data_IF_715682696797
#
_entry.id   IF_715682696797
#
_cell.length_a   1.000
_cell.length_b   1.000
_cell.length_c   1.000
_cell.angle_alpha   90.00
_cell.angle_beta   90.00
_cell.angle_gamma   90.00
#
_symmetry.space_group_name_H-M   'P 1'
#
loop_
_entity.id
_entity.type
_entity.pdbx_description
1 polymer ?
#
# COMPACT_ATOMS: atom_id res chain seq x y z
N UNK A 1 2.55 5.64 7.43
CA UNK A 1 2.15 4.48 6.73
C UNK A 1 0.65 5.29 6.23
N UNK A 2 -0.02 5.16 5.28
CA UNK A 2 -0.80 5.58 4.85
C UNK A 2 -2.49 4.40 5.94
N UNK A 3 -3.52 5.51 5.63
CA UNK A 3 -4.43 5.05 6.45
C UNK A 3 -5.46 5.68 6.67
N UNK A 4 -7.23 5.24 6.80
CA UNK A 4 -8.15 5.77 6.51
C UNK A 4 -8.89 6.12 8.36
N UNK A 5 -8.85 7.07 8.47
CA UNK A 5 -9.48 7.45 10.04
C UNK A 5 -10.88 7.59 10.40
N UNK A 6 -11.18 6.70 10.43
CA UNK A 6 -12.93 6.27 10.51
C UNK A 6 -13.48 6.14 11.74
N UNK A 7 -14.58 7.43 12.16
CA UNK A 7 -15.23 7.77 13.36
C UNK A 7 -16.48 6.62 13.79
N UNK A 8 -16.77 6.12 14.74
CA UNK A 8 -17.92 5.32 15.15
C UNK A 8 -19.40 5.79 14.36
N UNK A 9 -19.80 7.23 13.98
CA UNK A 9 -20.38 7.44 12.94
C UNK A 9 -20.27 6.91 11.71
N UNK A 10 -19.48 6.75 10.78
CA UNK A 10 -18.72 6.07 9.96
C UNK A 10 -18.32 7.70 8.60
N UNK A 11 -17.99 8.65 9.01
CA UNK A 11 -17.28 9.48 8.55
C UNK A 11 -15.57 9.37 9.24
N UNK A 12 -15.00 9.99 7.85
CA UNK A 12 -13.60 9.97 7.62
C UNK A 12 -13.31 11.73 7.59
N UNK A 13 -12.17 11.96 7.97
CA UNK A 13 -11.23 13.67 7.60
C UNK A 13 -10.97 13.33 6.14
N UNK A 14 -11.18 14.32 5.67
CA UNK A 14 -10.98 13.80 3.91
C UNK A 14 -9.94 15.38 3.83
N UNK A 15 -9.90 16.44 2.76
CA UNK A 15 -8.94 17.34 2.43
C UNK A 15 -9.49 18.82 3.69
N UNK A 16 -8.19 18.89 3.88
CA UNK A 16 -7.88 20.43 4.35
C UNK A 16 -8.73 21.49 3.96
N UNK A 17 -9.47 22.28 4.41
CA UNK A 17 -10.19 23.83 4.36
C UNK A 17 -9.78 25.05 4.57
N UNK A 18 -8.46 25.24 4.28
CA UNK A 18 -7.79 26.48 4.92
C UNK A 18 -8.41 27.51 4.61
N UNK A 19 -9.27 27.97 3.87
CA UNK A 19 -10.21 29.27 4.02
C UNK A 19 -11.23 28.82 5.68
N UNK A 20 -11.51 28.02 5.68
CA UNK A 20 -12.57 27.55 6.91
C UNK A 20 -11.79 26.89 7.83
N UNK A 21 -10.91 26.99 8.20
CA UNK A 21 -9.66 26.35 9.35
C UNK A 21 -10.77 24.59 9.33
N UNK A 22 -11.23 24.05 8.83
CA UNK A 22 -11.63 22.53 9.17
C UNK A 22 -11.71 21.62 7.83
N UNK A 23 -11.84 20.40 8.46
CA UNK A 23 -11.61 19.23 7.28
C UNK A 23 -12.54 18.91 6.27
N UNK A 24 -12.84 18.63 5.70
CA UNK A 24 -13.82 17.83 5.17
C UNK A 24 -14.31 16.47 5.32
N UNK A 25 -15.64 16.12 5.91
CA UNK A 25 -15.82 15.06 6.06
C UNK A 25 -16.27 14.19 5.03
N UNK A 26 -15.76 12.62 4.91
CA UNK A 26 -15.92 11.90 3.72
C UNK A 26 -17.08 10.57 4.33
N UNK A 27 -17.50 9.44 3.33
CA UNK A 27 -17.83 8.78 4.07
C UNK A 27 -17.43 7.34 2.91
N UNK A 28 -16.35 7.29 3.60
CA UNK A 28 -15.46 5.77 3.44
C UNK A 28 -16.89 4.45 2.98
N UNK A 29 -16.66 3.64 2.49
CA UNK A 29 -17.48 2.23 2.45
C UNK A 29 -16.51 1.50 2.82
N UNK A 30 -16.81 0.79 3.98
CA UNK A 30 -16.74 0.06 4.81
C UNK A 30 -17.26 -1.30 4.57
N UNK A 31 -16.30 -2.50 4.54
CA UNK A 31 -17.06 -4.38 4.71
C UNK A 31 -16.31 -4.74 5.74
N UNK A 32 -16.73 -4.78 7.06
CA UNK A 32 -16.23 -5.50 8.15
C UNK A 32 -15.56 -5.05 8.66
N UNK A 33 -13.71 -5.65 8.91
CA UNK A 33 -12.91 -4.68 9.32
C UNK A 33 -11.75 -4.19 7.89
N UNK A 34 -12.56 -3.50 7.03
CA UNK A 34 -11.81 -3.39 5.92
C UNK A 34 -12.94 -2.15 5.24
N UNK A 35 -11.69 -1.69 4.41
CA UNK A 35 -12.19 -0.10 3.70
C UNK A 35 -11.94 -0.35 2.64
N UNK A 36 -13.60 -0.72 1.46
CA UNK A 36 -13.51 -1.06 0.19
C UNK A 36 -13.15 0.52 -0.54
N UNK A 37 -14.21 1.09 -0.24
CA UNK A 37 -13.79 2.73 -0.88
C UNK A 37 -13.76 3.86 0.40
N UNK A 38 -12.46 4.66 0.11
CA UNK A 38 -11.78 5.41 1.42
C UNK A 38 -12.47 7.05 0.97
N UNK A 39 -13.09 7.28 -0.45
CA UNK A 39 -14.01 8.66 -0.49
C UNK A 39 -12.78 9.65 -0.69
N UNK A 40 -11.39 9.12 -0.88
CA UNK A 40 -10.62 10.30 -0.92
C UNK A 40 -10.08 10.48 0.77
N UNK A 41 -10.64 9.64 1.50
CA UNK A 41 -9.73 10.33 3.26
C UNK A 41 -8.65 9.52 3.17
N UNK A 42 -8.03 9.70 2.86
CA UNK A 42 -6.07 8.53 3.22
C UNK A 42 -5.84 10.04 3.49
N UNK A 43 -4.78 9.30 4.34
CA UNK A 43 -3.93 10.18 5.41
C UNK A 43 -2.34 9.55 5.43
N UNK A 44 -1.20 10.12 5.70
CA UNK A 44 -0.40 9.90 5.86
C UNK A 44 -0.34 10.08 7.71
N UNK A 45 0.02 9.26 8.44
CA UNK A 45 0.07 8.80 10.00
C UNK A 45 1.75 8.83 9.82
N UNK A 46 2.70 10.16 10.36
CA UNK A 46 4.08 9.21 10.51
C UNK A 46 4.48 9.47 11.96
N UNK A 47 5.11 8.26 12.65
CA UNK A 47 5.06 8.38 14.38
C UNK A 47 6.40 9.00 14.40
N UNK A 48 6.51 9.63 14.97
CA UNK A 48 7.78 10.66 15.65
C UNK A 48 8.23 10.71 17.36
N UNK A 49 9.28 10.54 17.80
CA UNK A 49 9.74 10.08 19.34
C UNK A 49 8.78 11.31 19.73
N UNK A 50 8.02 12.65 19.97
CA UNK A 50 7.11 13.35 20.18
C UNK A 50 5.60 13.32 19.98
N UNK A 51 4.98 12.39 18.68
CA UNK A 51 3.78 12.13 18.68
C UNK A 51 3.52 11.66 16.79
N UNK A 52 2.54 12.07 16.85
CA UNK A 52 2.25 11.29 15.20
C UNK A 52 1.95 13.17 13.92
N UNK A 53 2.62 13.50 13.32
CA UNK A 53 2.03 14.15 12.32
C UNK A 53 0.92 13.54 11.39
N UNK A 54 -0.03 14.24 10.69
CA UNK A 54 -0.99 13.59 9.90
C UNK A 54 -1.37 14.90 8.51
N UNK A 55 -0.98 14.38 7.74
CA UNK A 55 -0.81 14.59 6.42
C UNK A 55 -2.27 14.11 5.84
N UNK A 56 -3.13 15.28 4.73
CA UNK A 56 -4.20 14.41 3.69
C UNK A 56 -3.51 13.89 2.70
N UNK A 57 -4.21 13.37 1.84
CA UNK A 57 -3.92 12.58 0.28
C UNK A 57 -3.75 14.12 -0.46
N UNK A 58 -3.77 15.03 0.16
CA UNK A 58 -2.88 16.34 -0.84
C UNK A 58 -1.84 16.88 -0.65
N UNK A 59 -1.19 16.29 0.44
CA UNK A 59 -0.08 17.18 1.02
C UNK A 59 0.13 18.00 2.05
N UNK A 60 -1.08 18.27 2.78
CA UNK A 60 -1.40 19.31 3.65
C UNK A 60 -1.14 19.06 5.27
N UNK A 61 -0.31 19.16 5.34
CA UNK A 61 -0.48 19.06 7.42
C UNK A 61 -1.55 19.40 8.04
N UNK A 62 -2.00 18.99 8.86
CA UNK A 62 -2.83 19.63 10.45
C UNK A 62 -1.93 19.67 11.28
N UNK A 63 -2.45 21.13 11.90
CA UNK A 63 -1.97 21.34 13.12
C UNK A 63 -3.23 22.56 13.73
N UNK A 64 -3.13 22.59 14.93
CA UNK A 64 -4.49 23.34 15.69
C UNK A 64 -4.29 24.98 15.18
N UNK A 65 -5.13 25.77 14.71
CA UNK A 65 -5.01 26.97 14.35
C UNK A 65 -4.48 27.91 15.10
N UNK A 66 -4.21 27.74 16.44
CA UNK A 66 -3.19 28.86 17.33
C UNK A 66 -4.25 29.77 17.93
N UNK A 67 -3.47 30.48 18.77
CA UNK A 67 -3.92 31.70 19.50
C UNK A 67 -5.37 31.19 20.27
N UNK A 68 -5.56 30.04 20.32
CA UNK A 68 -7.11 29.83 21.19
C UNK A 68 -7.91 30.09 20.24
N UNK A 69 -7.29 29.72 18.95
CA UNK A 69 -8.89 29.60 17.66
C UNK A 69 -9.68 28.39 17.91
N UNK A 70 -10.54 27.62 18.05
CA UNK A 70 -10.74 26.20 17.53
C UNK A 70 -10.65 26.26 15.60
N UNK A 71 -10.32 25.06 15.01
CA UNK A 71 -9.83 24.75 14.07
C UNK A 71 -8.35 24.29 13.92
N UNK A 72 -8.73 23.99 12.47
CA UNK A 72 -6.90 23.47 12.15
C UNK A 72 -6.50 24.37 11.20
N UNK A 73 -4.79 24.12 10.64
CA UNK A 73 -4.30 25.19 9.92
C UNK A 73 -3.49 24.40 9.01
N UNK A 74 -2.78 24.61 7.94
CA UNK A 74 -2.14 23.61 7.14
C UNK A 74 -0.50 24.01 7.84
N UNK A 75 0.14 23.62 8.75
CA UNK A 75 1.19 23.90 9.21
C UNK A 75 1.30 21.85 9.82
N UNK A 76 2.71 21.79 9.80
CA UNK A 76 3.59 20.10 10.52
C UNK A 76 3.31 20.32 11.91
N UNK A 77 2.32 19.34 12.61
CA UNK A 77 2.41 19.78 14.24
C UNK A 77 2.63 18.17 14.43
N UNK A 78 2.95 17.70 15.60
CA UNK A 78 2.70 16.32 16.28
C UNK A 78 1.67 16.36 17.57
N UNK A 79 0.90 15.72 17.22
CA UNK A 79 -0.48 15.04 17.87
C UNK A 79 -0.06 14.52 19.05
N UNK A 80 -0.58 14.28 19.91
CA UNK A 80 -0.31 13.24 21.05
C UNK A 80 -1.68 12.27 20.82
N UNK A 81 -1.56 10.79 20.84
CA UNK A 81 -1.99 10.24 20.91
C UNK A 81 -2.40 9.22 21.58
N UNK A 82 -3.66 8.66 21.73
CA UNK A 82 -4.35 8.17 23.18
C UNK A 82 -4.67 6.88 22.66
N UNK A 83 -5.56 5.74 22.82
CA UNK A 83 -5.47 4.66 22.78
C UNK A 83 -6.61 4.36 23.96
N UNK A 84 -7.79 4.24 24.13
CA UNK A 84 -8.67 4.06 24.85
C UNK A 84 -10.05 3.10 23.94
N UNK A 85 -10.55 2.27 25.05
CA UNK A 85 -11.25 1.00 24.31
C UNK A 85 -11.49 0.92 23.16
N UNK A 86 -10.61 0.87 21.94
CA UNK A 86 -10.15 0.50 21.14
C UNK A 86 -9.91 1.63 20.19
N UNK A 87 -10.33 2.29 20.58
CA UNK A 87 -10.63 4.01 19.58
C UNK A 87 -8.98 4.62 19.53
N UNK A 88 -8.57 5.19 19.05
CA UNK A 88 -7.54 6.15 18.84
C UNK A 88 -8.20 8.07 18.80
N UNK A 89 -7.69 9.29 19.44
CA UNK A 89 -8.09 10.20 19.84
C UNK A 89 -6.85 10.95 19.36
N UNK A 90 -6.71 12.30 19.19
CA UNK A 90 -5.62 13.66 18.40
C UNK A 90 -5.31 14.62 19.26
N UNK A 91 -5.06 14.49 20.79
CA UNK A 91 -4.64 15.47 21.24
C UNK A 91 -3.27 16.54 20.92
N UNK A 92 -3.45 18.15 21.59
CA UNK A 92 -2.99 18.51 21.00
C UNK A 92 -3.06 20.44 21.87
N UNK A 93 -2.49 21.37 20.99
CA UNK A 93 -2.66 22.29 21.96
C UNK A 93 -2.71 23.70 21.16
N UNK A 94 -4.41 24.76 20.71
CA UNK A 94 -3.65 25.98 20.26
C UNK A 94 -3.61 27.29 21.22
N UNK A 95 -2.23 26.95 21.39
CA UNK A 95 -1.64 28.31 22.21
C UNK A 95 -1.71 27.47 23.50
N UNK A 96 -1.99 28.03 24.64
CA UNK A 96 -2.22 27.48 25.69
C UNK A 96 -3.51 26.29 25.92
N UNK A 97 -4.55 26.48 25.39
CA UNK A 97 -5.49 25.62 25.45
C UNK A 97 -5.20 24.16 24.87
N UNK A 98 -5.65 23.81 25.65
CA UNK A 98 -5.94 21.82 25.11
C UNK A 98 -7.02 21.77 24.11
N UNK A 99 -6.21 21.19 23.21
CA UNK A 99 -7.54 20.53 22.15
C UNK A 99 -7.28 19.53 21.84
N UNK A 100 -8.32 18.83 20.99
CA UNK A 100 -8.58 17.41 20.59
C UNK A 100 -9.13 17.86 19.37
N UNK A 101 -8.99 16.21 17.92
CA UNK A 101 -9.21 16.28 17.21
C UNK A 101 -10.28 15.41 16.55
N UNK A 102 -11.69 16.43 16.42
CA UNK A 102 -12.95 15.74 16.21
C UNK A 102 -13.87 15.97 15.07
N UNK A 103 -14.59 15.14 14.95
CA UNK A 103 -15.39 15.46 14.22
C UNK A 103 -16.78 16.29 14.73
N UNK A 104 -17.47 17.67 13.53
CA UNK A 104 -18.34 18.31 14.34
C UNK A 104 -19.49 17.79 13.47
N UNK A 105 -20.90 17.48 14.72
CA UNK A 105 -21.56 17.24 14.19
C UNK A 105 -22.78 18.81 14.29
N UNK A 106 -22.10 19.60 14.78
CA UNK A 106 -23.21 21.09 14.94
C UNK A 106 -23.32 21.60 13.72
N UNK A 107 -22.55 21.77 12.76
CA UNK A 107 -22.91 22.05 11.24
C UNK A 107 -23.69 21.10 10.34
N UNK A 108 -23.99 22.04 9.52
CA UNK A 108 -25.36 21.29 8.13
C UNK A 108 -24.02 20.44 7.56
N UNK A 109 -22.78 20.98 6.87
CA UNK A 109 -21.98 20.25 6.31
C UNK A 109 -20.90 19.09 6.96
N UNK A 110 -20.67 19.03 8.16
CA UNK A 110 -19.53 18.39 9.31
C UNK A 110 -18.86 18.20 8.33
N UNK A 111 -17.43 18.91 9.64
CA UNK A 111 -16.19 18.70 9.43
C UNK A 111 -15.23 18.38 10.54
N UNK A 112 -14.35 17.94 10.20
CA UNK A 112 -13.50 17.48 11.03
C UNK A 112 -12.37 18.83 11.61
N UNK A 113 -11.77 19.25 12.96
CA UNK A 113 -11.42 20.13 13.48
C UNK A 113 -10.49 20.08 14.97
N UNK A 114 -9.35 20.52 15.10
CA UNK A 114 -9.31 20.79 16.66
C UNK A 114 -9.96 21.79 17.63
N UNK A 115 -10.78 20.74 17.82
CA UNK A 115 -11.98 21.44 19.54
C UNK A 115 -11.30 21.47 20.69
N UNK A 116 -11.81 22.60 22.00
CA UNK A 116 -11.26 22.64 23.09
C UNK A 116 -11.46 21.78 23.79
N UNK A 117 -10.85 20.84 24.53
CA UNK A 117 -11.22 19.86 25.35
C UNK A 117 -12.73 20.50 26.06
N UNK A 118 -12.72 21.83 26.76
CA UNK A 118 -13.86 21.89 27.27
C UNK A 118 -15.25 22.00 26.86
N UNK A 119 -15.16 22.86 25.25
CA UNK A 119 -16.20 22.50 24.37
C UNK A 119 -16.95 21.18 24.24
N UNK A 120 -16.07 19.87 24.51
CA UNK A 120 -16.23 19.09 24.31
C UNK A 120 -16.91 18.77 25.82
N UNK A 121 -16.37 18.74 26.42
CA UNK A 121 -17.09 18.63 28.05
C UNK A 121 -18.15 19.38 28.46
N UNK A 122 -19.09 20.75 27.65
CA UNK A 122 -19.86 21.50 27.59
C UNK A 122 -20.99 20.32 26.83
N UNK A 123 -20.70 19.79 25.25
CA UNK A 123 -21.55 19.60 24.20
C UNK A 123 -20.70 17.92 23.75
N UNK A 124 -20.64 16.83 25.24
CA UNK A 124 -20.35 15.70 24.34
C UNK A 124 -20.80 14.71 23.18
N UNK A 125 -22.03 15.16 23.16
CA UNK A 125 -22.98 14.60 21.97
C UNK A 125 -22.53 15.35 20.46
N UNK A 126 -22.05 16.57 20.72
CA UNK A 126 -21.81 17.18 19.60
C UNK A 126 -20.39 16.86 19.02
N UNK A 127 -19.76 16.23 19.35
CA UNK A 127 -18.00 15.79 19.32
C UNK A 127 -17.90 14.50 19.14
N UNK A 128 -17.64 13.96 17.92
CA UNK A 128 -16.74 12.57 18.14
C UNK A 128 -15.29 12.65 17.60
N UNK A 129 -14.82 12.15 19.22
CA UNK A 129 -13.48 12.45 18.96
C UNK A 129 -12.13 10.81 18.43
N UNK A 130 -13.30 9.88 18.74
CA UNK A 130 -12.83 8.69 18.44
C UNK A 130 -12.61 8.24 17.27
N UNK A 131 -11.69 7.24 16.57
CA UNK A 131 -11.52 6.41 15.61
C UNK A 131 -10.74 5.74 15.48
N UNK A 132 -11.07 4.51 14.76
CA UNK A 132 -11.00 3.52 13.80
C UNK A 132 -9.80 4.15 13.02
N UNK A 133 -8.34 3.13 13.09
CA UNK A 133 -7.55 3.21 12.18
C UNK A 133 -7.31 2.46 11.02
N UNK A 134 -8.19 2.18 9.67
CA UNK A 134 -8.00 1.33 8.89
C UNK A 134 -6.45 1.82 8.42
N UNK A 135 -5.63 0.53 8.90
CA UNK A 135 -4.21 0.62 7.44
C UNK A 135 -4.84 0.33 6.36
N UNK A 136 -4.12 1.29 5.05
CA UNK A 136 -3.73 0.90 3.64
C UNK A 136 -2.71 -0.78 4.04
N UNK A 137 -2.86 -1.50 3.86
CA UNK A 137 -2.25 -2.77 3.41
C UNK A 137 -2.12 -3.02 1.90
N UNK A 138 -1.42 -3.12 1.07
CA UNK A 138 -1.16 -3.88 -0.07
C UNK A 138 -2.10 -5.68 0.07
N UNK A 139 -3.06 -5.70 -0.21
CA UNK A 139 -3.47 -7.11 -0.26
C UNK A 139 -2.39 -7.49 -1.44
N UNK A 140 -1.57 -8.17 -1.63
CA UNK A 140 -0.66 -8.89 -2.39
C UNK A 140 -1.69 -10.44 -2.83
N UNK A 141 -2.33 -9.68 -3.97
CA UNK A 141 -3.13 -10.38 -4.87
C UNK A 141 -2.00 -11.45 -5.70
N UNK A 142 -2.50 -12.85 -4.78
CA UNK A 142 -1.25 -13.80 -5.68
C UNK A 142 -1.82 -13.85 -6.57
N UNK A 143 -1.06 -13.85 -8.19
CA UNK A 143 -1.99 -13.69 -9.46
C UNK A 143 -2.34 -15.35 -9.15
N UNK A 144 -3.98 -14.82 -9.75
CA UNK A 144 -4.21 -16.00 -9.89
C UNK A 144 -3.37 -16.73 -10.92
N UNK A 145 -3.55 -18.02 -11.20
CA UNK A 145 -2.62 -18.88 -12.32
C UNK A 145 -3.37 -18.55 -13.35
N UNK A 146 -2.90 -17.64 -14.47
CA UNK A 146 -3.93 -17.40 -15.88
C UNK A 146 -3.35 -18.99 -16.63
N UNK A 147 -4.68 -19.58 -16.80
CA UNK A 147 -4.97 -21.11 -17.21
C UNK A 147 -4.31 -20.27 -18.78
N UNK A 148 -3.37 -20.80 -19.03
CA UNK A 148 -2.92 -20.80 -20.95
C UNK A 148 -4.33 -20.66 -21.46
N UNK A 149 -4.81 -19.54 -22.17
CA UNK A 149 -5.93 -19.68 -23.52
C UNK A 149 -5.21 -19.92 -24.29
N UNK A 150 -5.44 -21.35 -25.10
CA UNK A 150 -4.93 -21.88 -26.32
C UNK A 150 -6.10 -20.98 -27.57
N UNK A 151 -5.21 -19.65 -28.21
CA UNK A 151 -5.65 -19.26 -29.33
C UNK A 151 -5.45 -20.15 -30.52
N UNK A 152 -6.64 -20.64 -30.85
CA UNK A 152 -6.73 -21.24 -32.18
C UNK A 152 -6.52 -20.04 -33.28
N UNK A 153 -5.84 -20.35 -34.29
CA UNK A 153 -5.91 -19.32 -35.16
C UNK A 153 -7.32 -19.18 -36.18
N UNK A 154 -7.88 -17.85 -36.29
CA UNK A 154 -9.07 -17.75 -36.89
C UNK A 154 -8.63 -17.71 -38.67
N UNK A 155 -9.22 -18.93 -39.52
CA UNK A 155 -9.44 -18.85 -40.64
C UNK A 155 -9.66 -18.04 -41.40
N UNK A 156 -9.53 -16.39 -41.72
CA UNK A 156 -9.82 -15.43 -42.58
C UNK A 156 -10.31 -16.22 -44.40
N UNK A 157 -11.54 -16.05 -44.56
CA UNK A 157 -12.77 -16.77 -45.37
C UNK A 157 -12.78 -15.12 -46.03
N UNK A 158 -12.18 -15.16 -47.68
CA UNK A 158 -12.90 -14.13 -48.16
C UNK A 158 -14.24 -14.37 -48.79
N UNK A 159 -14.33 -12.47 -49.11
CA UNK A 159 -16.03 -12.61 -49.25
C UNK A 159 -15.57 -12.17 -50.80
N UNK A 160 -16.62 -12.94 -51.78
CA UNK A 160 -17.07 -12.46 -53.29
C UNK A 160 -17.73 -10.95 -53.38
N UNK A 161 -17.19 -10.21 -54.36
CA UNK A 161 -17.05 -9.35 -55.20
C UNK A 161 -17.57 -9.86 -56.59
N UNK A 162 -19.03 -9.58 -56.94
CA UNK A 162 -19.62 -9.68 -58.29
C UNK A 162 -18.89 -8.28 -59.09
N UNK A 163 -18.71 -8.88 -60.47
CA UNK A 163 -18.72 -7.12 -61.51
C UNK A 163 -19.97 -6.76 -62.18
N UNK A 164 -19.57 -5.55 -62.31
CA UNK A 164 -20.33 -4.52 -63.55
C UNK A 164 -19.38 -4.16 -64.51
N UNK A 165 -19.91 -4.70 -65.66
CA UNK A 165 -18.64 -4.45 -67.05
C UNK A 165 -19.74 -3.25 -67.16
N UNK A 166 -18.95 -2.32 -68.29
CA UNK A 166 -18.96 -1.80 -69.52
C UNK A 166 -17.93 -0.23 -70.08
N UNK A 167 -16.75 -0.96 -70.63
CA UNK A 167 -16.37 0.05 -71.89
C UNK A 167 -16.87 1.03 -72.56
N UNK A 168 -16.17 1.94 -73.37
CA UNK A 168 -14.72 1.93 -73.59
C UNK A 168 -13.91 3.40 -73.82
N UNK A 169 -12.79 3.50 -74.08
CA UNK A 169 -11.91 4.12 -75.32
C UNK A 169 -11.07 5.18 -75.23
N UNK A 170 -10.29 5.58 -75.91
CA UNK A 170 -8.65 5.06 -75.82
C UNK A 170 -7.16 6.08 -75.55
N UNK A 171 -5.94 5.87 -75.69
CA UNK A 171 -4.93 6.32 -76.45
C UNK A 171 -3.39 5.56 -75.32
N UNK A 172 -2.28 5.03 -76.09
CA UNK A 172 -1.33 4.86 -75.90
C UNK A 172 0.04 6.16 -75.54
N UNK A 173 1.21 5.27 -74.75
CA UNK A 173 2.04 5.18 -74.73
C UNK A 173 2.85 4.26 -74.00
N UNK A 174 3.44 3.29 -74.96
CA UNK A 174 4.77 2.66 -74.24
C UNK A 174 6.00 3.54 -73.58
N UNK A 175 5.84 2.97 -72.44
CA UNK A 175 7.73 1.73 -72.29
C UNK A 175 7.64 1.61 -70.63
N UNK A 176 8.30 0.50 -70.91
CA UNK A 176 9.63 -0.50 -69.94
C UNK A 176 9.16 -1.07 -69.26
N UNK A 177 9.35 -2.25 -68.93
CA UNK A 177 9.08 -3.07 -68.05
C UNK A 177 10.80 -2.97 -67.13
N UNK A 178 10.17 -3.00 -65.91
CA UNK A 178 11.69 -3.43 -64.57
C UNK A 178 11.19 -4.91 -64.25
N UNK A 179 11.94 -5.93 -64.55
CA UNK A 179 11.72 -7.33 -63.87
C UNK A 179 11.62 -7.53 -61.85
N UNK A 180 10.37 -7.99 -61.95
CA UNK A 180 10.51 -8.50 -60.53
C UNK A 180 11.73 -9.21 -59.99
N UNK A 181 12.15 -8.23 -59.38
CA UNK A 181 13.57 -9.05 -57.97
C UNK A 181 12.61 -9.79 -57.10
N UNK A 182 12.67 -11.00 -56.90
CA UNK A 182 12.28 -12.15 -55.94
C UNK A 182 13.50 -11.25 -55.17
N UNK A 183 12.37 -11.15 -53.68
CA UNK A 183 13.00 -11.09 -52.27
C UNK A 183 13.80 -12.26 -51.95
N UNK A 184 14.79 -12.21 -51.57
CA UNK A 184 15.71 -13.37 -51.11
C UNK A 184 15.41 -13.72 -49.69
N UNK A 185 14.52 -14.89 -49.13
CA UNK A 185 14.36 -15.20 -47.74
C UNK A 185 15.33 -14.34 -46.77
N UNK A 186 14.66 -13.42 -45.91
CA UNK A 186 15.34 -13.02 -44.47
C UNK A 186 16.03 -14.05 -43.60
N UNK A 187 17.43 -14.30 -43.27
CA UNK A 187 17.96 -15.17 -42.26
C UNK A 187 16.78 -14.35 -41.32
N UNK A 188 16.90 -15.31 -40.56
CA UNK A 188 15.56 -15.03 -39.09
C UNK A 188 16.97 -13.68 -38.38
N UNK A 189 16.71 -12.82 -37.81
CA UNK A 189 17.09 -12.22 -36.78
C UNK A 189 17.39 -12.72 -35.61
N UNK A 190 18.91 -12.38 -35.27
CA UNK A 190 19.33 -13.16 -33.89
C UNK A 190 18.89 -12.38 -32.96
N UNK A 191 18.37 -13.00 -31.87
CA UNK A 191 18.04 -12.13 -30.84
C UNK A 191 19.86 -12.41 -29.74
N UNK A 192 19.90 -11.29 -28.50
CA UNK A 192 20.28 -11.74 -27.33
C UNK A 192 20.10 -12.71 -26.26
N UNK A 193 20.90 -13.59 -25.60
CA UNK A 193 20.19 -14.53 -24.67
C UNK A 193 19.72 -13.36 -23.34
N UNK A 194 18.52 -14.16 -22.50
CA UNK A 194 17.98 -13.80 -21.66
C UNK A 194 19.07 -13.79 -20.21
N UNK A 195 18.50 -12.37 -19.67
CA UNK A 195 19.09 -12.47 -18.34
C UNK A 195 18.30 -13.18 -17.70
N UNK A 196 19.56 -13.27 -16.19
CA UNK A 196 18.98 -14.20 -15.16
C UNK A 196 19.74 -13.33 -13.68
N UNK A 197 18.34 -13.22 -12.96
CA UNK A 197 18.15 -12.44 -11.79
C UNK A 197 18.47 -13.11 -10.10
N UNK A 198 19.64 -13.23 -9.75
CA UNK A 198 19.82 -13.65 -8.37
C UNK A 198 19.70 -12.59 -7.13
N UNK A 199 19.06 -12.69 -6.25
CA UNK A 199 17.80 -13.82 -6.07
C UNK A 199 16.87 -13.18 -7.47
N UNK A 200 15.70 -14.40 -7.62
CA UNK A 200 14.71 -14.70 -8.73
C UNK A 200 13.49 -13.80 -8.64
N UNK A 201 13.92 -13.03 -7.40
CA UNK A 201 12.67 -11.99 -6.97
C UNK A 201 12.20 -12.24 -5.34
N UNK A 202 11.38 -11.98 -4.70
CA UNK A 202 10.95 -11.72 -3.69
C UNK A 202 11.51 -11.27 -2.50
N UNK A 203 11.40 -11.40 -0.67
CA UNK A 203 12.05 -11.08 -0.07
C UNK A 203 13.10 -10.99 0.13
N UNK A 204 13.93 -9.80 0.23
CA UNK A 204 15.61 -9.44 0.24
C UNK A 204 15.61 -8.65 1.41
N UNK A 205 16.73 -8.77 2.03
CA UNK A 205 17.54 -7.85 3.27
C UNK A 205 17.87 -6.92 2.83
N UNK A 206 17.64 -5.21 3.27
CA UNK A 206 18.36 -3.98 2.99
C UNK A 206 19.72 -4.19 3.18
N UNK A 207 20.69 -4.23 1.65
CA UNK A 207 22.21 -4.45 1.47
C UNK A 207 21.90 -5.69 1.10
N UNK A 208 20.98 -6.49 0.63
CA UNK A 208 21.74 -7.66 0.25
C UNK A 208 21.74 -7.45 -1.44
N UNK A 209 22.51 -8.22 -2.04
CA UNK A 209 23.29 -8.19 -3.39
C UNK A 209 22.18 -8.76 -4.39
N UNK A 210 21.26 -8.40 -5.30
CA UNK A 210 21.00 -9.01 -6.32
C UNK A 210 21.60 -8.74 -7.66
N UNK A 211 22.32 -9.81 -8.19
CA UNK A 211 22.83 -10.10 -9.27
C UNK A 211 22.57 -10.43 -10.33
N UNK A 212 22.68 -9.92 -11.76
CA UNK A 212 22.68 -9.57 -13.20
C UNK A 212 23.63 -10.50 -13.53
N UNK A 213 22.95 -11.55 -14.52
CA UNK A 213 24.00 -12.57 -15.65
C UNK A 213 23.51 -12.99 -16.59
N UNK A 214 24.08 -13.06 -17.61
CA UNK A 214 23.36 -14.00 -19.31
C UNK A 214 24.76 -14.77 -19.77
N UNK A 215 24.01 -15.44 -20.16
CA UNK A 215 24.54 -16.61 -21.01
C UNK A 215 26.17 -16.27 -21.74
N UNK A 216 25.94 -15.29 -22.65
CA UNK A 216 27.27 -14.27 -23.25
C UNK A 216 28.05 -13.32 -22.79
N UNK A 217 28.87 -13.56 -22.45
CA UNK A 217 29.60 -12.83 -21.26
C UNK A 217 29.99 -11.31 -21.76
N UNK A 218 30.05 -11.45 -23.39
CA UNK A 218 30.11 -10.10 -24.05
C UNK A 218 29.07 -9.47 -24.27
N UNK A 219 27.68 -9.87 -24.17
CA UNK A 219 26.57 -8.79 -24.32
C UNK A 219 26.61 -7.71 -22.86
N UNK A 220 26.00 -6.73 -23.05
CA UNK A 220 25.73 -5.54 -21.98
C UNK A 220 24.83 -5.88 -21.56
N UNK A 221 24.40 -5.93 -20.12
CA UNK A 221 22.92 -6.12 -19.63
C UNK A 221 22.14 -4.52 -19.57
N UNK A 222 21.09 -4.35 -19.48
CA UNK A 222 20.58 -2.74 -18.97
C UNK A 222 19.58 -3.46 -17.93
N UNK A 223 19.70 -2.64 -17.07
CA UNK A 223 18.49 -2.82 -15.99
C UNK A 223 17.56 -1.52 -15.92
N UNK A 224 16.18 -1.74 -15.24
CA UNK A 224 15.84 -0.29 -15.03
C UNK A 224 14.85 -0.45 -13.70
N UNK A 225 14.76 0.36 -13.14
CA UNK A 225 14.18 -0.05 -11.54
C UNK A 225 12.90 1.31 -11.48
N UNK A 226 12.11 0.38 -10.76
CA UNK A 226 10.56 1.32 -10.35
C UNK A 226 10.19 1.14 -8.85
N UNK A 227 9.37 1.65 -8.30
CA UNK A 227 8.79 1.54 -6.96
C UNK A 227 7.52 1.39 -7.08
N UNK A 228 6.63 1.32 -8.28
CA UNK A 228 5.58 1.37 -8.49
C UNK A 228 4.50 0.14 -9.92
N UNK A 229 6.12 -0.35 -10.22
CA UNK A 229 6.00 -1.15 -11.25
C UNK A 229 5.55 -0.47 -12.73
N UNK A 230 5.70 0.57 -12.61
CA UNK A 230 4.81 1.27 -13.23
C UNK A 230 5.43 2.47 -14.12
N UNK A 231 6.05 3.37 -13.61
CA UNK A 231 7.07 4.39 -13.65
C UNK A 231 8.74 3.87 -13.25
N UNK A 232 8.84 3.40 -14.67
CA UNK A 232 10.42 2.79 -14.55
C UNK A 232 11.79 4.11 -14.27
N UNK A 233 12.85 3.82 -14.42
CA UNK A 233 13.99 4.93 -14.09
C UNK A 233 14.27 4.41 -15.75
N UNK A 234 15.65 5.54 -16.19
CA UNK A 234 16.07 5.09 -17.25
C UNK A 234 16.64 3.46 -17.66
N UNK A 235 17.41 3.27 -18.53
CA UNK A 235 17.88 2.08 -18.92
C UNK A 235 19.50 2.65 -18.24
N UNK A 236 19.86 1.47 -17.31
CA UNK A 236 21.61 1.42 -16.95
C UNK A 236 21.90 0.46 -17.49
N UNK A 237 23.03 0.94 -17.59
CA UNK A 237 24.63 -0.55 -17.67
C UNK A 237 24.42 -1.00 -16.46
N UNK A 238 24.48 -2.59 -16.12
CA UNK A 238 24.82 -3.19 -15.07
C UNK A 238 26.38 -3.42 -15.25
N UNK A 239 26.76 -2.50 -13.92
CA UNK A 239 28.34 -2.63 -13.94
C UNK A 239 28.46 -3.67 -12.70
N UNK A 240 27.79 -3.45 -11.48
CA UNK A 240 28.20 -3.55 -10.20
C UNK A 240 26.66 -4.59 -9.51
N UNK A 241 26.55 -5.12 -8.93
CA UNK A 241 25.57 -5.86 -7.60
C UNK A 241 24.51 -4.52 -7.36
N UNK A 242 23.31 -4.83 -7.49
CA UNK A 242 22.37 -3.67 -6.96
C UNK A 242 21.72 -4.23 -5.82
N UNK A 243 22.08 -3.37 -4.57
CA UNK A 243 21.57 -3.56 -3.59
C UNK A 243 20.37 -2.41 -2.82
N UNK A 244 19.67 -1.97 -1.69
CA UNK A 244 18.43 -1.47 -1.62
C UNK A 244 19.30 -1.14 -0.17
N UNK A 245 18.73 0.42 0.07
CA UNK A 245 18.74 0.93 1.57
C UNK A 245 17.79 0.77 2.22
N UNK A 246 17.49 0.76 3.26
CA UNK A 246 16.63 0.19 4.50
C UNK A 246 15.88 1.03 4.03
N UNK A 247 14.48 0.59 3.90
CA UNK A 247 12.96 1.20 3.93
C UNK A 247 12.42 1.53 2.85
N UNK A 248 12.94 0.46 1.54
CA UNK A 248 12.70 0.52 0.22
C UNK A 248 11.59 -0.17 -0.06
N UNK A 249 11.17 -0.57 0.81
CA UNK A 249 9.03 -0.97 0.79
C UNK A 249 9.69 -2.25 -0.12
N UNK A 250 9.22 -1.91 -1.57
CA UNK A 250 9.00 -2.91 -2.60
C UNK A 250 9.69 -2.51 -4.35
N UNK A 251 10.24 -3.24 -4.52
CA UNK A 251 11.36 -2.63 -6.10
C UNK A 251 10.52 -3.40 -7.14
N UNK A 252 10.40 -2.89 -8.16
CA UNK A 252 10.35 -3.83 -9.65
C UNK A 252 11.34 -3.50 -10.02
N UNK A 253 11.95 -4.56 -10.97
CA UNK A 253 13.58 -4.64 -11.87
C UNK A 253 12.69 -5.51 -12.92
N UNK A 254 13.32 -4.23 -14.06
CA UNK A 254 13.09 -5.01 -15.78
C UNK A 254 14.67 -5.25 -16.26
N UNK A 255 15.23 -6.13 -16.68
CA UNK A 255 16.34 -6.35 -17.28
C UNK A 255 16.53 -7.04 -18.81
N UNK A 256 17.27 -6.50 -19.51
CA UNK A 256 17.83 -7.21 -21.01
C UNK A 256 18.98 -7.36 -21.62
N UNK A 257 19.64 -8.09 -22.35
CA UNK A 257 20.65 -8.49 -22.70
C UNK A 257 20.99 -7.65 -23.97
N UNK A 258 22.11 -7.01 -24.40
CA UNK A 258 22.04 -6.53 -25.73
C UNK A 258 23.85 -7.26 -26.47
N UNK A 259 23.95 -8.17 -27.40
CA UNK A 259 25.04 -8.46 -27.82
C UNK A 259 25.07 -7.93 -29.52
N UNK A 260 26.70 -7.27 -29.63
CA UNK A 260 26.43 -6.50 -31.23
C UNK A 260 25.90 -7.64 -32.25
N UNK A 261 25.19 -7.05 -33.44
CA UNK A 261 24.84 -7.44 -34.56
C UNK A 261 23.10 -8.64 -34.00
N UNK A 262 23.13 -8.58 -33.03
CA UNK A 262 21.78 -8.91 -32.66
C UNK A 262 20.82 -8.25 -32.06
N UNK A 263 19.36 -8.01 -32.14
CA UNK A 263 18.39 -7.33 -31.59
C UNK A 263 18.16 -7.61 -30.48
N UNK A 264 17.86 -6.74 -29.08
CA UNK A 264 17.79 -7.31 -28.02
C UNK A 264 17.48 -8.16 -27.36
N UNK A 265 17.81 -9.05 -26.14
CA UNK A 265 16.89 -10.17 -25.62
C UNK A 265 16.06 -9.76 -25.33
N UNK A 266 15.25 -10.66 -24.51
CA UNK A 266 13.56 -10.79 -23.94
C UNK A 266 13.79 -10.22 -22.64
N UNK A 267 12.96 -8.96 -21.79
CA UNK A 267 12.99 -8.51 -21.16
C UNK A 267 12.46 -9.58 -20.01
N UNK A 268 13.46 -9.39 -19.06
CA UNK A 268 13.41 -10.54 -17.52
C UNK A 268 12.79 -9.25 -16.29
N UNK A 269 11.88 -9.80 -16.19
CA UNK A 269 10.95 -9.10 -14.57
C UNK A 269 11.58 -9.71 -13.32
N UNK A 270 11.63 -9.32 -12.33
CA UNK A 270 11.80 -9.60 -10.85
C UNK A 270 11.14 -8.31 -9.69
N UNK A 271 10.56 -9.04 -9.11
CA UNK A 271 9.97 -7.97 -7.96
C UNK A 271 10.72 -8.40 -6.51
N UNK A 272 11.12 -6.99 -5.74
CA UNK A 272 12.01 -7.59 -4.39
C UNK A 272 10.85 -6.51 -3.39
N UNK A 273 10.98 -7.47 -1.91
CA UNK A 273 10.50 -6.77 -1.44
C UNK A 273 11.27 -6.61 -0.16
N UNK A 274 10.89 -5.45 1.02
CA UNK A 274 11.82 -5.87 1.89
C UNK A 274 12.14 -6.73 3.01
N UNK A 275 12.55 -7.30 3.22
CA UNK A 275 12.65 -8.35 4.36
C UNK A 275 12.57 -7.56 5.86
N UNK A 276 11.51 -7.57 6.45
CA UNK A 276 11.28 -6.89 7.86
C UNK A 276 11.91 -7.95 9.25
N UNK A 277 13.29 -8.02 9.13
CA UNK A 277 13.33 -8.54 10.58
C UNK A 277 13.36 -7.67 11.55
N UNK A 278 12.27 -8.38 12.13
CA UNK A 278 11.48 -7.40 13.19
C UNK A 278 12.16 -8.13 14.38
N UNK A 279 13.19 -7.31 14.91
CA UNK A 279 14.01 -7.69 16.50
C UNK A 279 13.59 -8.01 17.65
N UNK A 280 11.99 -8.21 17.88
CA UNK A 280 11.34 -8.74 18.93
C UNK A 280 11.34 -10.50 18.43
N UNK A 281 11.02 -10.58 19.73
CA UNK A 281 10.87 -12.12 20.28
C UNK A 281 9.22 -12.14 19.95
N UNK A 282 8.50 -12.85 19.30
CA UNK A 282 7.10 -13.32 19.55
C UNK A 282 7.02 -14.28 20.53
N UNK A 283 6.20 -13.82 21.75
CA UNK A 283 5.76 -14.33 22.87
C UNK A 283 4.30 -14.68 22.86
N UNK A 284 3.83 -15.94 23.08
CA UNK A 284 2.68 -16.56 23.02
C UNK A 284 1.67 -16.71 24.53
N UNK A 285 0.63 -16.46 24.68
CA UNK A 285 0.91 -16.86 26.47
C UNK A 285 -1.12 -16.78 26.42
N UNK A 286 -1.44 -16.86 27.20
CA UNK A 286 -2.64 -17.07 28.82
C UNK A 286 -3.28 -15.48 28.93
N UNK A 287 -3.82 -14.74 28.44
CA UNK A 287 -3.91 -13.53 29.30
C UNK A 287 -4.92 -14.13 30.20
N UNK A 288 -6.25 -14.77 30.24
CA UNK A 288 -7.44 -14.77 31.00
C UNK A 288 -7.66 -16.34 31.75
N UNK A 289 -7.25 -16.36 33.12
CA UNK A 289 -7.80 -17.68 33.65
C UNK A 289 -8.22 -17.52 34.96
N UNK A 290 -9.36 -18.33 35.63
CA UNK A 290 -9.50 -18.42 36.62
C UNK A 290 -9.24 -19.46 37.83
N UNK A 291 -9.31 -19.50 38.76
CA UNK A 291 -8.69 -20.46 39.88
C UNK A 291 -9.74 -20.87 40.88
N UNK A 292 -9.46 -21.42 42.14
CA UNK A 292 -10.39 -21.94 43.15
C UNK A 292 -10.36 -20.83 43.80
N UNK A 293 -9.54 -19.53 43.83
CA UNK A 293 -10.09 -18.13 44.36
C UNK A 293 -11.16 -17.40 43.86
N UNK A 294 -11.75 -17.57 42.84
CA UNK A 294 -12.82 -17.16 42.64
C UNK A 294 -13.77 -17.99 42.01
N UNK A 295 -14.14 -18.09 40.41
CA UNK A 295 -15.40 -19.29 40.08
C UNK A 295 -14.32 -20.04 39.43
N UNK A 296 -13.29 -20.48 39.68
CA UNK A 296 -12.44 -21.16 38.76
C UNK A 296 -12.51 -22.68 39.48
N UNK A 297 -11.66 -23.88 38.79
CA UNK A 297 -11.45 -25.05 39.31
C UNK A 297 -9.36 -25.45 39.43
N UNK A 298 -9.14 -25.10 40.73
CA UNK A 298 -7.77 -25.36 41.18
C UNK A 298 -7.60 -24.45 41.37
N UNK A 299 -5.78 -24.79 42.22
CA UNK A 299 -5.76 -23.54 42.75
C UNK A 299 -4.31 -22.80 41.91
N UNK A 300 -3.94 -21.82 42.06
CA UNK A 300 -2.68 -21.00 41.41
C UNK A 300 -1.47 -21.99 40.97
N UNK A 301 -1.46 -22.54 42.08
CA UNK A 301 0.05 -23.53 42.37
C UNK A 301 -0.54 -24.44 40.90
N UNK A 302 -1.47 -24.68 40.92
CA UNK A 302 -2.26 -25.87 39.51
C UNK A 302 -2.38 -25.85 38.06
N UNK A 303 -2.67 -24.41 38.16
CA UNK A 303 -2.54 -23.37 37.12
C UNK A 303 -1.62 -22.83 36.37
N UNK A 304 -0.02 -22.67 37.11
CA UNK A 304 1.08 -22.36 36.83
C UNK A 304 1.98 -24.06 36.67
N UNK A 305 1.56 -24.82 37.22
CA UNK A 305 2.25 -25.99 36.86
C UNK A 305 1.70 -26.36 35.63
N UNK A 306 -0.07 -26.21 35.01
CA UNK A 306 -0.08 -26.99 33.91
C UNK A 306 0.20 -25.86 33.17
N UNK A 307 0.48 -24.54 33.14
CA UNK A 307 0.84 -23.66 32.12
C UNK A 307 2.36 -23.70 31.87
N UNK A 308 3.27 -24.24 32.52
CA UNK A 308 4.63 -24.78 32.39
C UNK A 308 4.54 -26.52 31.46
N UNK A 309 3.67 -26.81 30.90
CA UNK A 309 3.75 -28.08 30.39
C UNK A 309 2.75 -28.36 29.35
N UNK A 310 2.47 -26.74 28.78
CA UNK A 310 2.01 -26.20 27.93
C UNK A 310 3.07 -25.96 26.72
N UNK A 311 2.64 -26.95 25.57
CA UNK A 311 3.71 -26.29 24.22
C UNK A 311 3.59 -24.88 23.88
N UNK A 312 4.31 -24.18 23.23
CA UNK A 312 3.82 -22.73 23.07
C UNK A 312 3.49 -21.77 23.92
N UNK A 313 3.49 -21.71 24.99
CA UNK A 313 2.69 -21.04 26.40
C UNK A 313 4.35 -20.17 26.95
N UNK A 314 4.81 -19.25 26.58
CA UNK A 314 5.55 -18.50 26.90
C UNK A 314 4.87 -17.45 28.48
N UNK A 315 3.91 -16.58 28.28
CA UNK A 315 3.36 -16.41 29.69
C UNK A 315 1.95 -17.00 29.50
N UNK A 316 1.43 -17.07 30.76
CA UNK A 316 0.32 -17.14 31.55
C UNK A 316 -0.26 -16.42 33.09
N UNK A 317 -1.57 -15.78 32.60
CA UNK A 317 -1.98 -14.95 33.59
C UNK A 317 -3.22 -15.51 34.56
N UNK A 318 -3.05 -15.66 35.50
CA UNK A 318 -4.19 -16.00 36.75
C UNK A 318 -5.32 -14.47 37.21
N UNK A 319 -6.12 -14.20 36.94
CA UNK A 319 -7.18 -12.99 36.29
C UNK A 319 -8.66 -13.77 36.93
N UNK A 320 -8.37 -14.34 38.63
CA UNK A 320 -9.83 -14.41 39.45
C UNK A 320 -10.87 -12.74 39.68
N UNK A 321 -11.54 -13.13 40.08
CA UNK A 321 -12.84 -11.90 40.18
C UNK A 321 -12.49 -10.97 41.25
N UNK A 322 -12.35 -9.68 41.17
CA UNK A 322 -12.37 -9.43 42.24
C UNK A 322 -13.65 -8.64 43.54
N UNK A 323 -13.76 -9.08 44.61
CA UNK A 323 -14.71 -9.16 45.43
C UNK A 323 -15.77 -7.90 46.04
N UNK A 324 -15.56 -6.85 44.29
CA UNK A 324 -16.15 -5.87 44.31
C UNK A 324 -17.57 -5.74 44.18
N UNK A 325 -18.48 -6.81 43.50
CA UNK A 325 -19.78 -7.31 43.07
C UNK A 325 -20.29 -8.17 43.68
N UNK A 326 -19.54 -8.65 45.41
CA UNK A 326 -20.17 -10.00 45.67
C UNK A 326 -21.31 -8.84 46.98
N UNK A 327 -21.19 -7.72 47.24
CA UNK A 327 -22.52 -6.90 48.11
C UNK A 327 -23.63 -5.97 47.40
N UNK A 328 -23.40 -6.13 46.09
CA UNK A 328 -24.41 -5.48 45.54
C UNK A 328 -25.82 -5.92 45.60
#
# INVERSE_FOLDING_TARGET
GQYVMVTPSELAPGALRETEFMITAKAPVLDADTVVDTAGAEWTLTVTEDGVTLMDAYGAFIAPAGEGYEGVANREYKWQVSLENGYFSFHGYSGEEPVTLVSDTIYDDGGFRACRDTDIEDYPDAYESRFTLYRYTEEQVEPEPSKPEESKPEESKPEPSEPEESKPEPSEPKPSEPEPSEPEPSEPAKTSPEVTVSPEGGAVAAGEEITLSCEDETAGIYFALSADGVNYQDWELYADPISFEKGFGTVYLRAYSAAGGCEPGEETEAVFTEKFDLGWNLYFGQLHAHTDISDGTGSVEEAFRYASQVENLDFFAVTDHSNSFENA
#
